data_IF_328481539743
#
_entry.id   IF_328481539743
#
_cell.length_a   1.000
_cell.length_b   1.000
_cell.length_c   1.000
_cell.angle_alpha   90.00
_cell.angle_beta   90.00
_cell.angle_gamma   90.00
#
_symmetry.space_group_name_H-M   'P 1'
#
loop_
_entity.id
_entity.type
_entity.pdbx_description
1 polymer ?
#
# COMPACT_ATOMS: atom_id res chain seq x y z
N UNK A 1 -3.71 -9.79 -6.15
CA UNK A 1 -4.34 -8.07 -5.03
C UNK A 1 -4.01 -8.87 -3.40
N UNK A 2 -4.06 -7.39 -2.83
CA UNK A 2 -3.74 -7.33 -1.96
C UNK A 2 -4.89 -6.53 -0.83
N UNK A 3 -5.01 -6.75 0.70
CA UNK A 3 -5.44 -6.11 1.61
C UNK A 3 -5.18 -5.62 2.73
N UNK A 4 -4.65 -4.16 2.64
CA UNK A 4 -4.06 -4.08 3.48
C UNK A 4 -5.08 -3.09 4.39
N UNK A 5 -3.96 -3.30 5.89
CA UNK A 5 -5.61 -2.60 7.08
C UNK A 5 -4.43 -1.02 7.46
N UNK A 6 -5.50 -0.30 7.25
CA UNK A 6 -4.79 1.35 8.35
C UNK A 6 -5.40 1.29 9.85
N UNK A 7 -4.36 1.88 10.04
CA UNK A 7 -5.41 2.65 11.44
C UNK A 7 -6.76 3.11 11.30
N UNK A 8 -7.35 2.95 12.69
CA UNK A 8 -8.89 3.50 13.00
C UNK A 8 -8.63 5.05 12.83
N UNK A 9 -7.34 5.74 13.30
CA UNK A 9 -7.77 6.83 13.14
C UNK A 9 -7.15 7.33 11.83
N UNK A 10 -7.28 7.24 11.11
CA UNK A 10 -6.83 7.19 9.10
C UNK A 10 -8.11 7.95 8.89
N UNK A 11 -8.13 8.85 8.49
CA UNK A 11 -9.85 9.35 7.97
C UNK A 11 -9.92 9.81 6.79
N UNK A 12 -8.21 10.32 5.82
CA UNK A 12 -8.11 11.13 4.75
C UNK A 12 -8.53 9.50 3.79
N UNK A 13 -9.15 8.87 3.47
CA UNK A 13 -9.33 8.05 2.83
C UNK A 13 -9.58 8.03 1.17
N UNK A 14 -9.91 9.61 0.78
CA UNK A 14 -10.00 9.83 -0.59
C UNK A 14 -8.55 10.01 -1.45
N UNK A 15 -7.41 9.76 -0.51
CA UNK A 15 -6.14 10.33 -1.04
C UNK A 15 -5.63 8.32 -1.70
N UNK A 16 -6.46 7.89 -0.60
CA UNK A 16 -5.62 6.18 -0.78
C UNK A 16 -6.67 5.62 -2.28
N UNK A 17 -8.22 5.90 -1.89
CA UNK A 17 -8.93 5.02 -2.51
C UNK A 17 -9.05 5.62 -4.64
N UNK A 18 -9.47 4.20 -5.22
CA UNK A 18 -9.73 4.97 -6.60
C UNK A 18 -8.06 4.45 -7.30
N UNK A 19 -8.00 5.36 -8.61
CA UNK A 19 -7.28 4.42 -9.61
C UNK A 19 -5.76 5.37 -9.46
N UNK A 20 -4.66 4.83 -9.39
CA UNK A 20 -3.04 5.19 -9.15
C UNK A 20 -2.56 4.65 -10.01
N UNK A 21 -2.22 5.64 -11.34
CA UNK A 21 -1.57 6.06 -12.52
C UNK A 21 -0.37 5.47 -11.99
N UNK A 22 0.63 5.01 -12.45
CA UNK A 22 2.21 4.38 -12.20
C UNK A 22 3.11 5.70 -12.89
N UNK A 23 2.93 5.57 -13.87
CA UNK A 23 3.42 7.28 -14.77
C UNK A 23 3.24 8.59 -13.51
N UNK A 24 2.61 8.34 -12.78
CA UNK A 24 2.50 9.78 -11.90
C UNK A 24 3.17 9.60 -10.16
N UNK A 25 3.72 8.77 -9.59
CA UNK A 25 4.23 8.23 -8.64
C UNK A 25 6.11 7.36 -8.91
N UNK A 26 5.95 6.57 -9.95
CA UNK A 26 7.35 5.71 -10.18
C UNK A 26 8.30 6.99 -10.71
N UNK A 27 9.19 6.90 -9.98
CA UNK A 27 10.70 7.47 -10.78
C UNK A 27 11.16 6.70 -11.62
N UNK A 28 11.04 6.88 -12.85
CA UNK A 28 11.67 6.67 -14.01
C UNK A 28 10.71 5.31 -14.74
N UNK A 29 9.59 5.50 -14.52
CA UNK A 29 8.91 4.39 -14.84
C UNK A 29 9.03 3.97 -16.19
N UNK A 30 9.49 2.48 -17.08
CA UNK A 30 9.56 1.82 -17.90
C UNK A 30 8.25 2.13 -19.23
N UNK A 31 8.23 2.38 -20.49
CA UNK A 31 7.15 2.23 -21.34
C UNK A 31 5.82 1.63 -20.93
N UNK A 32 6.39 0.28 -20.69
CA UNK A 32 5.51 -0.86 -20.34
C UNK A 32 4.42 0.06 -18.43
N UNK A 33 5.29 0.43 -17.94
CA UNK A 33 4.85 0.94 -16.54
C UNK A 33 4.03 2.28 -16.86
N UNK A 34 4.58 3.01 -17.40
CA UNK A 34 3.41 4.00 -17.49
C UNK A 34 1.89 3.88 -18.08
N UNK A 35 1.65 2.61 -19.08
CA UNK A 35 0.61 2.11 -18.80
C UNK A 35 0.50 1.77 -17.95
N UNK A 36 0.17 1.15 -16.77
CA UNK A 36 -0.31 0.69 -15.79
C UNK A 36 -0.70 1.59 -14.88
N UNK A 37 -1.93 0.86 -14.11
CA UNK A 37 -2.28 1.53 -13.09
C UNK A 37 -2.98 0.56 -12.03
N UNK A 38 -2.33 1.04 -10.91
CA UNK A 38 -3.33 -0.02 -9.54
C UNK A 38 -4.77 0.72 -9.10
N UNK A 39 -5.40 -0.30 -8.62
CA UNK A 39 -6.55 0.37 -8.08
C UNK A 39 -6.69 -0.25 -6.85
N UNK A 40 -7.70 0.90 -5.84
CA UNK A 40 -7.65 0.59 -4.34
C UNK A 40 -9.68 0.67 -4.29
N UNK A 41 -9.59 -0.20 -3.25
CA UNK A 41 -11.00 -0.50 -3.05
C UNK A 41 -11.29 -0.82 -1.20
N UNK A 42 -12.72 -0.18 -0.99
CA UNK A 42 -13.41 -0.87 -0.19
C UNK A 42 -13.19 -2.31 0.15
N UNK A 43 -12.20 -2.53 1.27
CA UNK A 43 -12.29 -4.16 1.60
C UNK A 43 -13.79 -4.03 1.95
N UNK A 44 -14.29 -5.52 1.78
CA UNK A 44 -15.76 -5.68 1.97
C UNK A 44 -15.75 -6.74 3.44
N UNK A 45 -14.51 -7.18 3.44
CA UNK A 45 -14.64 -8.25 4.91
C UNK A 45 -14.31 -7.29 5.95
N UNK A 46 -15.67 -7.47 6.72
CA UNK A 46 -15.42 -6.88 8.69
C UNK A 46 -14.76 -7.40 9.50
N UNK A 47 -13.48 -7.70 9.28
CA UNK A 47 -13.02 -8.53 10.23
C UNK A 47 -11.66 -8.99 9.46
N UNK A 48 -10.67 -9.20 10.24
CA UNK A 48 -9.41 -9.89 10.11
C UNK A 48 -9.54 -11.52 10.18
N UNK A 49 -10.20 -12.07 10.99
CA UNK A 49 -10.40 -13.96 11.22
C UNK A 49 -11.01 -14.15 9.36
N UNK A 50 -12.35 -13.57 9.67
CA UNK A 50 -12.92 -13.46 8.17
C UNK A 50 -12.28 -13.21 6.31
N UNK A 51 -10.92 -12.70 6.45
CA UNK A 51 -9.90 -12.44 6.03
C UNK A 51 -8.62 -13.61 5.78
N UNK A 52 -8.45 -14.23 6.58
CA UNK A 52 -8.10 -15.84 6.81
C UNK A 52 -8.75 -16.44 6.13
N UNK A 53 -9.99 -16.55 7.09
CA UNK A 53 -11.05 -18.05 6.46
C UNK A 53 -11.07 -18.18 4.74
N UNK A 54 -11.18 -16.68 4.55
CA UNK A 54 -11.48 -17.00 2.42
C UNK A 54 -9.87 -17.01 2.52
N UNK A 55 -9.10 -17.36 3.19
CA UNK A 55 -7.34 -18.07 2.08
C UNK A 55 -6.67 -16.92 2.27
N UNK A 56 -6.68 -15.94 2.68
CA UNK A 56 -5.91 -14.66 2.60
C UNK A 56 -4.18 -14.99 3.24
N UNK A 57 -3.39 -15.28 3.29
CA UNK A 57 -2.21 -14.76 4.10
C UNK A 57 -1.84 -13.63 4.95
N UNK A 58 -2.07 -13.71 6.17
CA UNK A 58 -1.39 -12.56 7.01
C UNK A 58 -0.19 -12.16 6.51
N UNK A 59 0.28 -11.22 6.80
CA UNK A 59 1.70 -10.93 7.01
C UNK A 59 1.91 -9.33 8.07
N UNK A 60 1.96 -9.68 8.92
CA UNK A 60 2.26 -8.30 10.13
C UNK A 60 3.39 -7.34 9.61
N UNK A 61 2.87 -5.93 9.21
CA UNK A 61 4.60 -5.20 8.82
C UNK A 61 4.68 -4.89 10.23
N UNK A 62 6.51 -5.08 10.01
CA UNK A 62 7.03 -4.45 11.02
C UNK A 62 8.05 -3.68 10.85
N UNK A 63 8.10 -2.58 11.71
CA UNK A 63 8.88 -1.68 11.77
C UNK A 63 10.22 -1.44 11.56
N UNK A 64 10.88 -2.65 11.88
CA UNK A 64 12.24 -2.91 11.26
C UNK A 64 12.63 -3.03 10.23
N UNK A 65 11.44 -3.55 9.25
CA UNK A 65 11.34 -3.28 7.75
C UNK A 65 11.92 -1.74 7.08
N UNK A 66 11.52 -0.86 7.58
CA UNK A 66 11.38 0.48 7.27
C UNK A 66 12.86 1.33 7.90
N UNK A 67 13.58 0.65 8.72
CA UNK A 67 14.69 1.21 9.05
C UNK A 67 16.21 0.81 8.32
N UNK A 68 16.83 1.26 8.22
CA UNK A 68 18.17 0.45 7.65
C UNK A 68 19.51 0.27 8.98
N UNK A 69 20.17 -0.28 8.65
CA UNK A 69 20.92 -1.07 9.90
C UNK A 69 22.17 0.27 10.71
N UNK A 70 21.83 1.20 10.48
CA UNK A 70 22.21 2.57 10.74
C UNK A 70 21.10 3.57 11.20
N UNK A 71 19.99 2.78 11.58
CA UNK A 71 18.74 3.44 12.40
C UNK A 71 17.84 4.33 11.46
N UNK A 72 18.38 4.85 10.04
CA UNK A 72 18.33 5.55 8.75
C UNK A 72 16.94 5.02 8.14
N UNK A 73 15.63 5.91 8.45
CA UNK A 73 14.64 5.36 7.98
C UNK A 73 14.38 5.50 6.22
N UNK A 74 14.43 4.29 5.63
CA UNK A 74 14.46 4.19 4.13
C UNK A 74 13.74 4.79 3.36
N UNK A 75 12.29 5.20 3.61
CA UNK A 75 11.48 5.82 2.90
C UNK A 75 12.00 7.39 2.61
N UNK A 76 11.96 7.65 1.36
CA UNK A 76 12.20 8.75 0.39
C UNK A 76 11.01 9.13 -0.16
N UNK A 77 10.82 10.40 0.10
CA UNK A 77 8.97 10.58 -0.44
C UNK A 77 9.82 11.06 -2.37
N UNK A 78 9.12 10.67 -2.73
CA UNK A 78 9.06 10.42 -4.20
C UNK A 78 9.24 11.46 -4.61
N UNK A 79 8.16 12.13 -4.49
CA UNK A 79 7.45 13.82 -4.92
C UNK A 79 7.87 14.69 -3.66
N UNK A 80 8.57 15.95 -3.99
CA UNK A 80 8.80 17.09 -2.87
C UNK A 80 7.99 18.30 -3.89
#
# INVERSE_FOLDING_TARGET
>A
MMIIEVMPSFTEFRVILGEHSWAKFLRNPSVQEKTMCSQVFHCQYSTMREVEKYGWKRIDLKDEWFISKENIVKWHRINK
#
